data_IF_923200580834
#
_entry.id   IF_923200580834
#
_cell.length_a   1.000
_cell.length_b   1.000
_cell.length_c   1.000
_cell.angle_alpha   90.00
_cell.angle_beta   90.00
_cell.angle_gamma   90.00
#
_symmetry.space_group_name_H-M   'P 1'
#
loop_
_entity.id
_entity.type
_entity.pdbx_description
1 polymer ?
#
# COMPACT_ATOMS: atom_id res chain seq x y z
N UNK A 1 16.85 2.01 -26.99
CA UNK A 1 15.97 2.82 -26.73
C UNK A 1 14.48 2.90 -27.52
N UNK A 2 14.51 1.58 -27.79
CA UNK A 2 13.08 1.47 -28.66
C UNK A 2 12.37 -0.08 -28.07
N UNK A 3 12.75 -0.62 -26.90
CA UNK A 3 12.54 -1.90 -26.34
C UNK A 3 10.95 -1.66 -24.93
N UNK A 4 11.38 -0.32 -24.52
CA UNK A 4 10.62 -0.19 -23.34
C UNK A 4 9.23 0.40 -23.93
N UNK A 5 8.77 0.75 -24.99
CA UNK A 5 7.08 1.44 -25.13
C UNK A 5 6.30 0.13 -25.61
N UNK A 6 6.94 -1.26 -26.17
CA UNK A 6 5.91 -2.31 -26.54
C UNK A 6 5.39 -2.92 -25.10
N UNK A 7 6.38 -3.15 -24.27
CA UNK A 7 5.97 -3.67 -23.22
C UNK A 7 5.06 -2.61 -22.15
N UNK A 8 4.78 -1.26 -21.85
CA UNK A 8 4.32 -0.65 -21.42
C UNK A 8 2.77 -0.62 -22.48
N UNK A 9 2.89 -0.69 -23.66
CA UNK A 9 1.71 -0.75 -24.02
C UNK A 9 0.77 -2.06 -24.29
N UNK A 10 1.58 -3.24 -24.08
CA UNK A 10 0.80 -4.59 -23.55
C UNK A 10 0.22 -4.47 -22.16
N UNK A 11 0.74 -4.21 -21.39
CA UNK A 11 0.23 -4.29 -19.94
C UNK A 11 -0.74 -3.02 -19.55
N UNK A 12 -1.06 -1.78 -20.53
CA UNK A 12 -1.96 -1.15 -20.82
C UNK A 12 -3.21 -1.51 -21.17
N UNK A 13 -2.56 -2.22 -22.58
CA UNK A 13 -3.77 -2.66 -23.63
C UNK A 13 -4.60 -4.43 -22.24
N UNK A 14 -3.95 -5.04 -21.85
CA UNK A 14 -4.01 -5.67 -20.87
C UNK A 14 -5.14 -5.57 -19.77
N UNK A 15 -4.95 -4.15 -19.10
CA UNK A 15 -5.72 -3.42 -17.95
C UNK A 15 -7.16 -2.73 -18.82
N UNK A 16 -6.74 -2.65 -20.03
CA UNK A 16 -7.77 -1.97 -20.48
C UNK A 16 -8.87 -2.50 -20.55
N UNK A 17 -8.37 -4.17 -21.23
CA UNK A 17 -9.52 -5.75 -21.55
C UNK A 17 -9.84 -5.88 -19.93
N UNK A 18 -9.52 -6.06 -18.60
CA UNK A 18 -10.26 -6.29 -17.64
C UNK A 18 -11.03 -5.36 -17.28
N UNK A 19 -10.63 -3.77 -17.36
CA UNK A 19 -11.80 -3.22 -16.75
C UNK A 19 -12.77 -3.27 -17.46
N UNK A 20 -12.77 -3.39 -19.37
CA UNK A 20 -14.24 -2.99 -19.83
C UNK A 20 -15.16 -4.32 -19.15
N UNK A 21 -14.58 -5.52 -18.90
CA UNK A 21 -15.43 -6.64 -18.45
C UNK A 21 -16.35 -6.79 -17.11
N UNK A 22 -15.57 -5.61 -15.95
CA UNK A 22 -16.15 -5.34 -14.94
C UNK A 22 -17.23 -4.65 -14.76
N UNK A 23 -17.70 -3.48 -16.01
CA UNK A 23 -18.77 -2.47 -16.05
C UNK A 23 -19.94 -2.96 -16.21
N UNK A 24 -20.05 -4.61 -16.92
CA UNK A 24 -21.67 -4.77 -17.69
C UNK A 24 -21.69 -6.51 -16.64
N UNK A 25 -21.36 -6.28 -15.02
CA UNK A 25 -21.63 -7.83 -14.81
C UNK A 25 -22.71 -7.34 -13.32
N UNK A 26 -23.12 -6.28 -13.23
CA UNK A 26 -25.03 -6.24 -12.68
C UNK A 26 -25.81 -5.90 -13.44
N UNK A 27 -26.12 -7.91 -13.83
CA UNK A 27 -27.86 -7.76 -14.22
C UNK A 27 -28.20 -9.38 -13.75
N UNK A 28 -28.93 -9.51 -12.65
CA UNK A 28 -29.20 -10.54 -12.09
C UNK A 28 -29.43 -11.70 -12.58
N UNK A 29 -28.55 -12.66 -13.42
CA UNK A 29 -28.65 -14.09 -14.09
C UNK A 29 -27.68 -14.81 -14.02
N UNK A 30 -27.54 -15.13 -12.62
CA UNK A 30 -26.18 -15.62 -11.77
C UNK A 30 -26.62 -17.38 -11.35
N UNK A 31 -27.62 -17.69 -11.92
CA UNK A 31 -27.56 -19.68 -11.17
C UNK A 31 -27.58 -20.51 -12.14
N UNK A 32 -27.29 -19.78 -13.66
CA UNK A 32 -27.93 -21.03 -14.65
C UNK A 32 -26.64 -21.10 -15.77
N UNK A 33 -25.32 -20.44 -15.63
CA UNK A 33 -24.44 -20.08 -16.68
C UNK A 33 -23.14 -20.88 -15.88
N UNK A 34 -22.68 -20.99 -14.56
CA UNK A 34 -22.12 -22.00 -14.26
C UNK A 34 -21.96 -23.64 -14.22
N UNK A 35 -23.50 -23.95 -14.61
CA UNK A 35 -24.02 -25.27 -14.36
C UNK A 35 -23.51 -26.16 -16.24
N UNK A 36 -23.99 -25.01 -17.16
CA UNK A 36 -23.82 -24.62 -18.51
C UNK A 36 -22.38 -24.86 -18.92
N UNK A 37 -21.52 -24.14 -18.31
CA UNK A 37 -19.97 -24.20 -18.26
C UNK A 37 -19.19 -25.79 -17.88
N UNK A 38 -19.93 -26.38 -16.28
CA UNK A 38 -19.33 -27.37 -16.31
C UNK A 38 -19.98 -28.87 -16.84
N UNK A 39 -21.06 -28.61 -17.43
CA UNK A 39 -21.63 -29.64 -18.17
C UNK A 39 -20.89 -29.69 -19.48
N UNK A 40 -20.54 -28.66 -20.16
CA UNK A 40 -19.69 -28.73 -21.05
C UNK A 40 -17.97 -29.28 -21.17
N UNK A 41 -18.16 -29.00 -20.17
CA UNK A 41 -16.17 -29.01 -19.67
C UNK A 41 -16.26 -30.71 -19.27
N UNK A 42 -17.45 -31.32 -18.63
CA UNK A 42 -17.51 -32.76 -18.74
C UNK A 42 -17.50 -33.45 -19.98
N UNK A 43 -18.81 -32.78 -21.05
CA UNK A 43 -18.60 -33.54 -22.36
C UNK A 43 -17.40 -33.60 -23.17
N UNK A 44 -16.82 -32.52 -23.03
CA UNK A 44 -15.09 -31.76 -23.63
C UNK A 44 -14.18 -33.28 -23.10
N UNK A 45 -14.58 -33.42 -21.39
CA UNK A 45 -13.57 -34.59 -20.59
C UNK A 45 -13.52 -35.64 -20.76
N UNK A 46 -14.87 -35.84 -21.77
CA UNK A 46 -15.40 -37.22 -22.38
C UNK A 46 -15.08 -37.54 -23.92
N UNK A 47 -15.36 -36.68 -24.66
CA UNK A 47 -14.87 -36.29 -25.83
C UNK A 47 -13.36 -36.74 -25.89
N UNK A 48 -12.26 -35.99 -25.07
CA UNK A 48 -11.36 -36.40 -24.62
C UNK A 48 -10.64 -37.81 -24.76
N UNK A 49 -11.41 -38.44 -23.28
CA UNK A 49 -11.38 -39.58 -23.17
C UNK A 49 -11.78 -40.93 -24.54
N UNK A 50 -12.74 -40.48 -25.39
CA UNK A 50 -12.88 -41.08 -26.40
C UNK A 50 -12.15 -41.36 -27.17
N UNK A 51 -11.78 -39.57 -27.39
CA UNK A 51 -10.52 -39.64 -28.60
C UNK A 51 -8.95 -40.13 -28.26
N UNK A 52 -8.90 -40.13 -26.66
CA UNK A 52 -7.90 -40.84 -26.51
C UNK A 52 -7.74 -42.46 -26.45
N UNK A 53 -9.04 -42.98 -26.46
CA UNK A 53 -9.47 -44.42 -26.41
C UNK A 53 -9.42 -44.66 -27.88
N UNK A 54 -9.47 -43.96 -29.18
CA UNK A 54 -9.49 -44.05 -30.36
C UNK A 54 -8.31 -44.56 -31.03
N UNK A 55 -7.09 -43.58 -30.52
CA UNK A 55 -5.79 -43.05 -31.05
C UNK A 55 -4.73 -44.27 -30.63
N UNK A 56 -5.08 -45.54 -30.43
CA UNK A 56 -4.30 -46.75 -30.16
C UNK A 56 -3.94 -47.29 -31.57
N UNK A 57 -4.43 -46.95 -32.34
CA UNK A 57 -4.20 -47.31 -33.93
C UNK A 57 -3.89 -46.35 -34.99
N UNK A 58 -2.52 -46.15 -35.49
CA UNK A 58 -2.16 -45.72 -36.77
C UNK A 58 -1.68 -44.02 -36.94
N UNK A 59 0.07 -43.91 -36.79
CA UNK A 59 0.26 -42.83 -37.77
C UNK A 59 0.80 -41.59 -37.87
N UNK A 60 0.45 -41.34 -36.17
CA UNK A 60 0.70 -39.75 -35.78
C UNK A 60 2.64 -39.75 -35.67
N UNK A 61 3.22 -39.08 -36.91
CA UNK A 61 4.90 -38.94 -36.67
C UNK A 61 5.18 -38.74 -35.36
N UNK A 62 6.14 -39.23 -34.68
CA UNK A 62 6.72 -38.12 -32.93
C UNK A 62 6.42 -37.21 -32.46
N UNK A 63 6.77 -36.50 -33.72
CA UNK A 63 6.99 -35.07 -33.82
C UNK A 63 5.43 -34.60 -33.61
N UNK A 64 4.20 -34.73 -34.51
CA UNK A 64 2.72 -34.48 -34.34
C UNK A 64 2.40 -34.94 -32.94
N UNK A 65 2.80 -35.81 -32.18
CA UNK A 65 2.50 -36.37 -30.77
C UNK A 65 2.91 -35.41 -29.88
N UNK A 66 3.88 -34.77 -30.16
CA UNK A 66 4.48 -33.95 -29.12
C UNK A 66 3.74 -32.47 -29.23
N UNK A 67 3.30 -31.98 -30.41
CA UNK A 67 2.69 -30.87 -30.43
C UNK A 67 1.45 -30.75 -30.26
N UNK A 68 0.29 -32.16 -30.38
CA UNK A 68 -0.82 -32.47 -30.20
C UNK A 68 -1.12 -32.51 -28.33
N UNK A 69 -0.24 -33.45 -28.01
CA UNK A 69 0.23 -33.36 -26.24
C UNK A 69 0.55 -31.92 -25.60
N UNK A 70 1.39 -31.14 -26.52
CA UNK A 70 1.62 -29.43 -26.15
C UNK A 70 0.34 -29.10 -25.80
N UNK A 71 -1.03 -29.09 -27.00
CA UNK A 71 -1.64 -28.32 -27.46
C UNK A 71 -2.87 -28.86 -26.26
N UNK A 72 -3.22 -30.02 -26.27
CA UNK A 72 -3.98 -30.50 -24.80
C UNK A 72 -3.64 -30.08 -23.58
N UNK A 73 -2.35 -30.50 -23.26
CA UNK A 73 -2.24 -29.51 -22.06
C UNK A 73 -2.08 -28.33 -22.04
N UNK A 74 -1.95 -27.27 -22.62
CA UNK A 74 -1.81 -25.92 -22.98
C UNK A 74 -3.58 -26.15 -22.76
N UNK A 75 -4.53 -26.45 -23.25
CA UNK A 75 -5.66 -26.20 -23.48
C UNK A 75 -6.37 -26.82 -21.73
N UNK A 76 -5.52 -27.90 -21.10
CA UNK A 76 -5.81 -28.52 -19.81
C UNK A 76 -5.46 -27.20 -18.96
N UNK A 77 -4.35 -26.49 -19.05
CA UNK A 77 -3.88 -25.83 -18.04
C UNK A 77 -4.78 -24.33 -18.34
N UNK A 78 -5.60 -23.65 -19.47
CA UNK A 78 -6.27 -22.90 -19.46
C UNK A 78 -7.21 -23.19 -19.23
N UNK A 79 -8.28 -24.52 -19.02
CA UNK A 79 -9.62 -25.23 -18.44
C UNK A 79 -9.35 -25.32 -16.72
N UNK A 80 -7.82 -25.78 -16.04
CA UNK A 80 -7.63 -25.58 -14.93
C UNK A 80 -7.45 -24.07 -14.55
N UNK A 81 -6.46 -23.00 -14.99
CA UNK A 81 -6.90 -21.52 -14.78
C UNK A 81 -8.21 -21.47 -14.27
N UNK A 82 -9.22 -21.35 -15.57
CA UNK A 82 -10.32 -21.07 -15.23
C UNK A 82 -11.11 -22.01 -14.13
N UNK A 83 -10.97 -23.25 -14.10
CA UNK A 83 -11.73 -24.06 -12.97
C UNK A 83 -11.46 -23.13 -11.83
N UNK A 84 -9.87 -23.37 -11.16
CA UNK A 84 -9.16 -22.11 -10.09
C UNK A 84 -9.90 -21.31 -9.72
N UNK A 85 -10.38 -20.40 -10.19
CA UNK A 85 -10.92 -19.08 -10.10
C UNK A 85 -12.04 -19.22 -9.70
N UNK A 86 -12.95 -20.64 -9.47
CA UNK A 86 -14.12 -20.86 -8.51
C UNK A 86 -13.84 -20.72 -6.75
N UNK A 87 -13.94 -19.93 -6.25
CA UNK A 87 -13.46 -19.51 -4.80
C UNK A 87 -12.33 -18.98 -4.53
N UNK A 88 -11.37 -18.21 -5.23
CA UNK A 88 -10.58 -17.77 -5.31
C UNK A 88 -10.69 -16.02 -5.92
N UNK A 89 -9.94 -15.24 -4.87
CA UNK A 89 -10.13 -13.30 -5.67
C UNK A 89 -9.88 -13.76 -7.27
N UNK A 90 -10.93 -12.41 -7.43
CA UNK A 90 -11.19 -12.49 -9.33
C UNK A 90 -9.62 -11.88 -9.43
N UNK A 91 -8.80 -11.70 -8.78
CA UNK A 91 -7.56 -10.44 -9.53
C UNK A 91 -6.21 -11.56 -8.74
N UNK A 92 -6.57 -13.04 -8.69
CA UNK A 92 -5.72 -13.73 -7.99
C UNK A 92 -5.63 -14.97 -9.09
N UNK A 93 -4.14 -15.52 -9.81
CA UNK A 93 -4.00 -16.92 -10.61
C UNK A 93 -3.09 -17.51 -9.69
N UNK A 94 -3.24 -18.64 -10.09
CA UNK A 94 -2.42 -19.94 -9.23
C UNK A 94 -2.33 -20.34 -10.30
N UNK A 95 -1.00 -21.74 -10.27
CA UNK A 95 -0.51 -22.59 -10.65
C UNK A 95 -1.11 -24.31 -10.30
N UNK A 96 -1.46 -25.10 -11.28
CA UNK A 96 -2.30 -25.99 -10.49
C UNK A 96 -1.28 -26.65 -9.31
N UNK A 97 -0.20 -27.17 -9.08
CA UNK A 97 0.19 -27.35 -7.45
C UNK A 97 0.16 -26.67 -6.88
N UNK A 98 -0.56 -25.43 -6.63
CA UNK A 98 -0.28 -24.56 -5.74
C UNK A 98 1.12 -23.47 -5.56
N UNK A 99 2.42 -23.88 -6.00
CA UNK A 99 3.17 -23.51 -5.57
C UNK A 99 4.00 -22.24 -6.40
N UNK A 100 3.34 -21.97 -7.08
CA UNK A 100 3.12 -20.23 -7.83
C UNK A 100 1.98 -19.85 -7.54
N UNK A 101 1.33 -18.14 -6.78
CA UNK A 101 0.19 -17.72 -7.25
C UNK A 101 0.94 -16.37 -7.25
N UNK A 102 -0.37 -15.29 -7.95
CA UNK A 102 -0.03 -14.11 -8.76
C UNK A 102 -0.96 -13.23 -7.82
N UNK A 103 -1.61 -12.38 -7.33
CA UNK A 103 -2.22 -11.48 -7.05
C UNK A 103 -1.82 -10.12 -7.76
N UNK A 104 -2.94 -9.25 -8.52
CA UNK A 104 -2.68 -7.94 -9.01
C UNK A 104 -3.55 -7.03 -8.39
N UNK A 105 -3.43 -6.34 -7.42
CA UNK A 105 -3.63 -5.06 -7.47
C UNK A 105 -3.62 -3.62 -7.70
N UNK A 106 -4.86 -2.75 -7.76
CA UNK A 106 -4.63 -1.14 -7.98
C UNK A 106 -5.34 -0.33 -6.91
N UNK A 107 -4.87 0.54 -6.67
CA UNK A 107 -5.82 1.91 -5.98
C UNK A 107 -4.90 2.99 -6.75
N UNK A 108 -5.94 3.55 -7.15
CA UNK A 108 -6.17 5.12 -7.61
C UNK A 108 -7.28 6.09 -7.05
N UNK A 109 -6.53 7.07 -6.47
CA UNK A 109 -6.88 8.42 -5.46
C UNK A 109 -6.93 9.46 -6.48
N UNK A 110 -8.01 9.77 -6.70
CA UNK A 110 -7.69 11.19 -7.51
C UNK A 110 -8.72 12.63 -7.26
N UNK A 111 -7.71 13.60 -7.07
CA UNK A 111 -7.91 14.83 -6.28
C UNK A 111 -8.45 15.74 -6.39
N UNK A 112 -9.35 16.88 -5.95
CA UNK A 112 -9.98 17.97 -6.38
C UNK A 112 -8.95 18.57 -4.93
N UNK A 113 -8.10 20.15 -5.18
CA UNK A 113 -7.64 20.91 -4.25
C UNK A 113 -7.74 21.51 -3.99
N UNK A 114 -8.42 23.01 -2.96
CA UNK A 114 -8.55 23.97 -2.81
C UNK A 114 -7.85 24.53 -1.78
N UNK A 115 -6.38 25.63 -2.16
CA UNK A 115 -5.98 26.24 -0.76
C UNK A 115 -6.19 27.60 -0.73
N UNK A 116 -6.68 28.55 0.43
CA UNK A 116 -6.67 29.65 0.92
C UNK A 116 -5.40 29.68 1.84
N UNK A 117 -4.58 30.40 1.74
CA UNK A 117 -3.66 30.75 2.57
C UNK A 117 -3.80 32.61 2.70
N UNK A 118 -3.22 33.17 4.12
CA UNK A 118 -3.14 34.21 4.44
C UNK A 118 -1.71 35.34 3.61
N UNK A 119 -0.85 33.93 3.73
CA UNK A 119 1.07 34.65 3.23
C UNK A 119 0.84 33.85 1.33
N UNK A 120 0.12 33.47 0.86
CA UNK A 120 -0.27 32.69 -0.63
C UNK A 120 -1.36 33.23 -1.19
N UNK A 121 -0.84 33.09 -2.38
CA UNK A 121 -1.96 33.22 -3.60
C UNK A 121 -3.06 31.87 -3.55
N UNK A 122 -4.66 31.91 -3.57
CA UNK A 122 -5.13 30.67 -3.64
C UNK A 122 -5.03 29.77 -4.92
N UNK A 123 -4.72 28.69 -4.50
CA UNK A 123 -4.04 27.74 -5.13
C UNK A 123 -5.62 26.31 -5.22
N UNK A 124 -5.36 26.25 -6.77
CA UNK A 124 -6.66 25.06 -6.54
C UNK A 124 -6.62 24.38 -7.97
N UNK A 125 -7.17 23.20 -7.93
CA UNK A 125 -6.59 22.26 -9.23
C UNK A 125 -6.99 20.62 -9.02
N UNK A 126 -6.36 19.96 -10.07
CA UNK A 126 -7.06 18.25 -9.71
C UNK A 126 -5.12 17.59 -9.61
N UNK A 127 -5.45 16.76 -8.87
CA UNK A 127 -4.42 15.95 -9.34
C UNK A 127 -4.45 14.19 -8.99
N UNK A 128 -3.58 13.85 -9.88
CA UNK A 128 -3.90 12.04 -9.29
C UNK A 128 -2.94 11.62 -8.09
N UNK A 129 -3.00 11.64 -7.17
CA UNK A 129 -2.62 11.71 -6.03
C UNK A 129 -1.56 10.37 -5.58
N UNK A 130 -2.75 9.18 -5.96
CA UNK A 130 -2.14 7.84 -5.86
C UNK A 130 -2.46 7.29 -7.18
N UNK A 131 -1.73 6.67 -7.62
CA UNK A 131 -1.72 5.34 -8.65
C UNK A 131 -0.66 4.56 -8.26
N UNK A 132 -1.34 3.55 -7.18
CA UNK A 132 -0.52 2.28 -6.84
C UNK A 132 -0.83 0.91 -7.89
N UNK A 133 0.35 0.25 -8.56
CA UNK A 133 0.29 -0.95 -9.35
C UNK A 133 0.96 -1.74 -8.62
N UNK A 134 0.25 -2.83 -7.87
CA UNK A 134 1.05 -3.97 -7.18
C UNK A 134 0.88 -5.19 -7.29
N UNK A 135 2.15 -6.11 -7.70
CA UNK A 135 2.20 -7.69 -7.66
C UNK A 135 2.70 -8.27 -6.85
N UNK A 136 1.70 -9.38 -6.38
CA UNK A 136 2.08 -10.44 -5.18
C UNK A 136 1.77 -11.74 -5.27
N UNK A 137 2.76 -12.57 -4.45
CA UNK A 137 2.50 -13.75 -4.41
C UNK A 137 3.28 -14.43 -3.61
N UNK A 138 3.30 -15.97 -4.13
CA UNK A 138 3.86 -17.68 -3.46
C UNK A 138 4.80 -17.82 -4.97
N UNK A 139 6.13 -17.97 -4.46
CA UNK A 139 7.02 -18.82 -5.80
C UNK A 139 7.34 -20.00 -4.96
N UNK A 140 7.52 -21.40 -5.47
CA UNK A 140 8.27 -22.48 -5.18
C UNK A 140 7.26 -23.08 -3.66
N UNK A 141 6.41 -22.16 -3.38
CA UNK A 141 5.79 -22.76 -2.72
C UNK A 141 5.43 -22.15 -1.32
N UNK A 142 4.32 -22.25 -0.57
CA UNK A 142 3.54 -21.38 0.50
C UNK A 142 4.68 -20.31 1.11
N UNK A 143 5.67 -21.13 0.99
CA UNK A 143 6.86 -20.05 2.09
C UNK A 143 7.73 -18.93 1.88
N UNK A 144 7.36 -18.82 0.52
CA UNK A 144 8.38 -18.18 -0.22
C UNK A 144 7.37 -17.02 -0.68
N UNK A 145 7.54 -16.14 -0.38
CA UNK A 145 6.17 -14.55 -1.30
C UNK A 145 7.09 -13.64 -1.65
N UNK A 146 6.91 -12.74 -2.67
CA UNK A 146 7.08 -11.63 -3.70
C UNK A 146 6.41 -10.78 -3.27
N UNK A 147 6.48 -9.67 -3.16
CA UNK A 147 5.47 -8.66 -3.27
C UNK A 147 6.45 -7.39 -4.03
N UNK A 148 5.81 -6.81 -5.15
CA UNK A 148 6.21 -5.41 -6.01
C UNK A 148 5.02 -4.40 -6.18
N UNK A 149 5.44 -2.91 -5.64
CA UNK A 149 4.95 -1.91 -6.17
C UNK A 149 5.22 -1.13 -6.81
N UNK A 150 4.57 -0.38 -7.38
CA UNK A 150 4.74 0.77 -8.12
C UNK A 150 3.74 1.92 -7.99
N UNK A 151 4.25 3.00 -7.49
CA UNK A 151 3.54 4.19 -7.54
C UNK A 151 3.83 5.34 -9.03
N UNK A 152 3.06 5.31 -9.54
CA UNK A 152 3.04 6.36 -10.49
C UNK A 152 3.17 8.37 -10.22
N UNK A 153 4.27 8.60 -10.09
CA UNK A 153 4.69 10.20 -9.66
C UNK A 153 3.47 11.01 -11.07
N UNK A 154 3.42 12.21 -9.87
CA UNK A 154 2.84 13.31 -11.11
C UNK A 154 3.41 13.67 -11.98
N UNK A 155 4.94 13.62 -12.44
CA UNK A 155 5.52 13.34 -13.69
C UNK A 155 5.52 12.76 -14.49
N UNK A 156 4.66 11.29 -14.12
CA UNK A 156 4.60 10.30 -15.11
C UNK A 156 5.41 8.95 -14.60
N UNK A 157 6.29 9.14 -13.96
CA UNK A 157 7.15 7.97 -13.74
C UNK A 157 6.84 7.02 -12.92
N UNK A 158 7.08 5.50 -13.39
CA UNK A 158 7.40 4.57 -12.21
C UNK A 158 8.20 4.57 -10.76
N UNK A 159 7.63 5.15 -9.67
CA UNK A 159 8.29 4.81 -8.79
C UNK A 159 7.99 3.45 -7.89
N UNK A 160 9.05 2.86 -7.68
CA UNK A 160 8.86 1.28 -6.83
C UNK A 160 8.70 1.83 -5.72
N UNK A 161 6.81 1.78 -4.92
CA UNK A 161 6.82 1.50 -3.49
C UNK A 161 7.55 0.74 -2.76
N UNK A 162 7.85 -0.53 -3.00
CA UNK A 162 8.39 -1.91 -2.90
C UNK A 162 8.88 -2.87 -3.59
N UNK A 163 10.08 -3.29 -3.63
CA UNK A 163 9.88 -4.76 -4.24
C UNK A 163 10.91 -5.74 -2.93
N UNK A 164 10.42 -6.96 -3.21
CA UNK A 164 11.15 -7.78 -2.12
C UNK A 164 10.70 -9.29 -1.95
N UNK A 165 11.37 -9.82 -1.88
CA UNK A 165 11.01 -11.36 -1.39
C UNK A 165 11.41 -11.66 -0.27
N UNK A 166 10.50 -12.26 0.23
CA UNK A 166 10.18 -13.00 1.74
C UNK A 166 10.34 -14.34 2.09
N UNK A 167 10.91 -15.12 2.64
CA UNK A 167 10.52 -16.63 3.20
C UNK A 167 10.17 -16.30 5.04
N UNK A 168 9.16 -17.58 4.77
CA UNK A 168 8.38 -17.47 6.18
C UNK A 168 9.11 -18.76 6.46
N UNK A 169 9.28 -18.90 8.17
CA UNK A 169 9.43 -20.51 8.51
C UNK A 169 8.22 -20.75 9.42
N UNK A 170 8.34 -22.27 9.67
CA UNK A 170 7.00 -22.49 10.35
C UNK A 170 7.12 -21.94 12.02
N UNK A 171 7.30 -21.25 12.35
CA UNK A 171 7.69 -21.09 13.60
C UNK A 171 6.96 -19.79 13.88
N UNK A 172 6.53 -19.01 12.71
CA UNK A 172 6.18 -17.69 12.74
C UNK A 172 7.31 -16.53 11.75
N UNK A 173 8.30 -17.27 12.16
CA UNK A 173 9.36 -16.19 11.91
C UNK A 173 9.61 -15.65 10.41
N UNK A 174 10.15 -14.59 10.01
CA UNK A 174 10.01 -14.07 8.42
C UNK A 174 11.62 -13.25 8.03
N UNK A 175 11.80 -13.01 7.05
CA UNK A 175 13.04 -12.22 6.92
C UNK A 175 12.24 -11.95 4.99
N UNK A 176 12.50 -10.68 5.09
CA UNK A 176 12.37 -10.04 3.82
C UNK A 176 13.71 -9.06 3.22
N UNK A 177 14.27 -9.31 2.03
CA UNK A 177 15.25 -8.54 1.69
C UNK A 177 14.41 -8.27 0.19
N UNK A 178 15.17 -6.61 -0.13
CA UNK A 178 14.92 -6.09 -1.09
C UNK A 178 14.50 -4.56 -1.28
N UNK A 179 13.90 -4.04 -1.30
CA UNK A 179 13.06 -2.28 -1.22
C UNK A 179 12.13 -2.49 -0.57
N UNK A 180 12.32 -2.32 0.96
CA UNK A 180 11.42 -2.33 1.63
C UNK A 180 10.43 -1.61 2.17
N UNK A 181 8.93 -1.57 2.81
CA UNK A 181 8.36 -0.38 3.42
C UNK A 181 8.44 -1.11 5.09
N UNK A 182 9.12 0.37 5.60
CA UNK A 182 9.54 0.47 6.59
C UNK A 182 8.09 1.06 7.47
N UNK A 183 7.75 0.52 8.32
CA UNK A 183 6.94 0.28 9.23
C UNK A 183 7.01 1.65 10.38
N UNK A 184 7.15 2.79 10.08
CA UNK A 184 7.73 2.90 11.50
C UNK A 184 6.43 3.49 12.78
N UNK A 185 5.36 3.87 12.21
CA UNK A 185 3.99 4.09 12.59
C UNK A 185 3.12 3.28 12.11
N UNK A 186 1.73 2.94 13.15
CA UNK A 186 1.18 2.23 12.64
C UNK A 186 0.23 3.03 11.06
N UNK A 187 0.00 4.41 11.01
CA UNK A 187 -0.52 5.29 10.11
C UNK A 187 -0.02 4.72 8.82
N UNK A 188 1.69 4.35 8.74
CA UNK A 188 2.26 4.18 7.27
C UNK A 188 2.07 2.90 7.14
N UNK A 189 1.82 1.81 8.18
CA UNK A 189 1.40 0.49 7.80
C UNK A 189 0.25 0.24 7.50
N UNK A 190 -0.93 1.14 7.19
CA UNK A 190 -1.94 0.79 6.67
C UNK A 190 -2.30 1.61 5.23
N UNK A 191 -2.31 0.56 4.30
CA UNK A 191 -2.90 1.59 2.77
C UNK A 191 -3.32 2.27 2.38
N UNK A 192 -3.09 2.97 1.61
CA UNK A 192 -3.52 4.63 1.09
C UNK A 192 -5.43 4.23 1.09
N UNK A 193 -5.66 2.79 0.31
CA UNK A 193 -7.50 2.81 -0.09
C UNK A 193 -8.19 2.80 1.44
N UNK A 194 -7.12 2.61 2.78
CA UNK A 194 -7.36 1.95 4.21
C UNK A 194 -7.48 3.30 5.00
N UNK A 195 -7.25 4.37 4.78
CA UNK A 195 -6.90 5.67 5.56
C UNK A 195 -7.85 6.34 5.70
N UNK A 196 -8.87 6.85 6.57
CA UNK A 196 -9.74 7.88 7.27
C UNK A 196 -9.73 9.16 5.91
N UNK A 197 -9.11 9.53 6.29
CA UNK A 197 -9.40 10.84 5.08
C UNK A 197 -8.77 10.48 3.51
N UNK A 198 -8.01 11.47 2.95
CA UNK A 198 -7.38 12.14 1.46
C UNK A 198 -6.36 11.23 1.49
N UNK A 199 -5.85 11.42 2.32
CA UNK A 199 -3.88 11.30 2.75
C UNK A 199 -3.61 10.73 4.23
N UNK A 200 -2.41 9.91 4.08
CA UNK A 200 -1.62 10.15 5.66
C UNK A 200 -2.20 11.41 6.44
N UNK A 201 -2.05 11.95 7.98
CA UNK A 201 -1.99 12.89 8.34
C UNK A 201 -0.41 13.28 7.82
N UNK A 202 -0.64 14.55 7.94
CA UNK A 202 0.61 15.71 7.50
C UNK A 202 1.68 15.37 8.62
N UNK A 203 1.22 15.00 9.88
CA UNK A 203 2.54 14.50 11.13
C UNK A 203 2.74 13.11 10.63
N UNK A 204 2.27 11.96 10.05
CA UNK A 204 2.78 10.67 9.74
C UNK A 204 3.63 11.19 8.50
N UNK A 205 3.62 11.29 7.22
CA UNK A 205 4.29 12.15 6.35
C UNK A 205 5.53 12.48 6.62
N UNK A 206 5.41 13.47 7.41
CA UNK A 206 6.64 13.84 8.12
C UNK A 206 7.93 13.10 8.62
N UNK A 207 7.42 11.69 8.83
CA UNK A 207 8.21 11.27 9.74
C UNK A 207 7.66 9.55 8.73
N UNK A 208 7.91 9.61 7.27
CA UNK A 208 7.80 8.69 6.81
C UNK A 208 9.32 7.95 6.58
N UNK A 209 9.80 6.64 6.81
CA UNK A 209 10.71 5.79 6.51
C UNK A 209 11.24 5.35 4.90
N UNK A 210 9.87 5.97 4.43
CA UNK A 210 10.38 5.70 2.82
C UNK A 210 10.58 4.17 2.69
N UNK A 211 11.47 4.02 1.58
CA UNK A 211 11.27 2.80 1.39
C UNK A 211 12.88 2.19 0.79
N UNK A 212 13.77 2.06 2.26
CA UNK A 212 14.91 1.85 2.16
C UNK A 212 15.19 0.20 1.67
N UNK A 213 16.41 0.25 0.57
CA UNK A 213 16.93 -1.08 0.62
C UNK A 213 17.68 -1.64 1.64
N UNK A 214 17.38 -3.12 1.63
CA UNK A 214 17.48 -3.93 3.15
C UNK A 214 16.94 -5.42 3.74
N UNK A 215 17.12 -5.87 4.73
CA UNK A 215 17.05 -6.82 5.35
C UNK A 215 16.08 -6.57 6.04
N UNK A 216 14.70 -7.25 6.60
CA UNK A 216 14.22 -7.01 7.49
C UNK A 216 13.97 -8.39 7.88
N UNK A 217 14.03 -8.66 9.02
CA UNK A 217 13.19 -9.65 10.39
C UNK A 217 12.03 -9.71 11.15
N UNK A 218 11.21 -10.42 10.94
CA UNK A 218 9.78 -9.90 11.81
C UNK A 218 9.31 -11.59 12.34
N UNK A 219 8.74 -11.08 13.51
CA UNK A 219 7.80 -12.50 14.07
C UNK A 219 6.59 -11.93 14.25
N UNK A 220 5.70 -12.68 14.25
CA UNK A 220 4.06 -12.86 14.83
C UNK A 220 4.14 -14.01 15.63
N UNK A 221 2.91 -13.27 16.81
CA UNK A 221 2.70 -14.18 18.17
C UNK A 221 1.18 -14.01 18.11
N UNK A 222 0.40 -14.20 18.81
CA UNK A 222 -1.11 -14.07 18.86
C UNK A 222 -1.44 -12.77 19.45
N UNK A 223 -0.33 -12.06 20.35
CA UNK A 223 -0.86 -11.11 20.83
C UNK A 223 0.42 -9.53 20.48
N UNK A 224 1.88 -10.49 20.07
CA UNK A 224 2.65 -9.87 19.80
C UNK A 224 3.22 -9.35 18.46
N UNK A 225 3.63 -8.51 18.14
CA UNK A 225 4.20 -8.57 16.89
C UNK A 225 5.68 -7.82 16.55
N UNK A 226 6.93 -7.76 16.13
CA UNK A 226 8.08 -7.10 16.51
C UNK A 226 8.74 -7.23 14.49
N UNK A 227 9.46 -6.40 14.08
CA UNK A 227 10.37 -6.93 13.53
C UNK A 227 11.50 -5.58 13.40
N UNK A 228 12.45 -6.09 12.70
CA UNK A 228 13.52 -4.78 12.56
C UNK A 228 14.81 -5.15 11.32
N UNK A 229 14.78 -3.90 10.82
CA UNK A 229 15.01 -3.68 9.48
C UNK A 229 16.94 -3.58 9.80
N UNK A 230 17.49 -3.63 8.82
CA UNK A 230 18.78 -2.97 8.49
C UNK A 230 19.15 -2.64 7.09
N UNK A 231 19.13 -1.68 6.95
CA UNK A 231 19.09 -0.89 5.72
C UNK A 231 20.08 0.42 5.42
N UNK A 232 20.09 0.78 3.90
CA UNK A 232 21.03 2.19 3.68
C UNK A 232 20.67 3.50 4.22
N UNK A 233 19.43 3.13 5.28
CA UNK A 233 18.95 4.04 6.45
C UNK A 233 17.46 4.94 5.92
N UNK A 234 17.46 5.86 6.75
CA UNK A 234 16.05 6.45 6.35
C UNK A 234 16.13 6.87 5.03
N UNK A 235 14.70 6.84 4.44
CA UNK A 235 14.30 7.33 2.78
C UNK A 235 15.32 7.63 1.86
N UNK A 236 16.21 6.32 2.14
CA UNK A 236 17.39 5.62 1.03
C UNK A 236 16.91 4.54 0.07
N UNK A 237 16.72 4.97 -1.41
CA UNK A 237 16.27 3.49 -1.93
C UNK A 237 17.00 4.07 -3.40
N UNK A 238 17.75 3.08 -4.42
CA UNK A 238 18.10 2.99 -5.76
C UNK A 238 19.30 3.80 -5.35
N UNK A 239 19.87 3.71 -4.54
CA UNK A 239 21.60 4.59 -4.04
C UNK A 239 22.35 3.71 -5.08
N UNK A 240 23.89 3.84 -5.51
CA UNK A 240 24.49 3.44 -5.89
C UNK A 240 25.31 3.17 -4.68
N UNK A 241 25.69 1.37 -3.59
CA UNK A 241 25.95 1.62 -2.51
C UNK A 241 27.80 1.60 -2.46
N UNK A 242 27.74 1.97 -3.77
CA UNK A 242 29.44 2.65 -3.56
C UNK A 242 29.94 4.09 -3.18
N UNK A 243 28.53 5.17 -3.55
CA UNK A 243 28.20 6.26 -2.64
C UNK A 243 27.17 6.28 -1.41
N UNK A 244 26.94 5.27 -0.72
CA UNK A 244 26.38 5.78 0.04
C UNK A 244 27.31 4.58 1.42
N UNK A 245 27.17 6.10 2.12
CA UNK A 245 28.51 6.00 3.38
C UNK A 245 27.40 5.50 5.00
N UNK A 246 25.87 5.49 4.52
CA UNK A 246 24.67 5.52 5.50
C UNK A 246 24.28 4.02 5.64
N UNK A 247 24.15 3.05 7.18
CA UNK A 247 23.30 2.85 7.44
C UNK A 247 22.13 2.81 8.36
N UNK A 248 21.46 2.44 8.31
CA UNK A 248 20.25 2.21 8.94
C UNK A 248 19.58 1.26 9.81
N UNK A 249 19.26 1.24 11.18
CA UNK A 249 18.44 -0.02 11.93
C UNK A 249 17.71 0.57 12.65
N UNK A 250 16.28 0.40 11.73
CA UNK A 250 14.73 0.38 12.56
C UNK A 250 14.51 -0.68 13.24
N UNK A 251 13.34 -0.59 14.53
CA UNK A 251 12.83 -1.55 15.25
C UNK A 251 11.25 -1.02 15.50
N UNK A 252 10.16 -2.43 15.22
CA UNK A 252 9.12 -2.44 16.33
C UNK A 252 8.48 -3.25 16.89
N UNK A 253 7.68 -2.65 17.84
CA UNK A 253 7.60 -3.64 18.76
C UNK A 253 5.26 -3.47 18.56
N UNK A 254 4.68 -4.48 18.68
CA UNK A 254 3.07 -3.95 18.58
C UNK A 254 3.01 -4.97 19.59
N UNK A 255 1.94 -4.68 20.12
CA UNK A 255 1.24 -5.50 21.43
C UNK A 255 -0.70 -5.62 21.14
N UNK A 256 -1.20 -6.43 21.00
CA UNK A 256 -2.72 -6.55 21.12
C UNK A 256 -2.47 -7.13 21.46
N UNK A 257 -3.87 -6.42 22.56
CA UNK A 257 -4.37 -7.06 23.94
C UNK A 257 -5.69 -8.08 23.38
N UNK A 258 -6.46 -7.34 22.89
CA UNK A 258 -7.24 -8.50 21.76
C UNK A 258 -7.90 -7.79 20.64
N UNK A 259 -8.48 -8.54 19.78
CA UNK A 259 -8.98 -8.08 18.21
C UNK A 259 -8.32 -8.91 17.31
N UNK A 260 -8.57 -8.57 15.75
CA UNK A 260 -7.57 -9.31 14.51
C UNK A 260 -6.57 -8.37 14.38
N UNK A 261 -5.39 -9.20 14.15
CA UNK A 261 -4.51 -8.09 13.39
C UNK A 261 -4.61 -7.79 12.12
N UNK A 262 -4.91 -7.89 10.95
CA UNK A 262 -5.79 -7.58 9.71
C UNK A 262 -7.12 -6.55 9.81
N UNK A 263 -7.73 -6.69 10.60
CA UNK A 263 -8.89 -5.73 11.44
C UNK A 263 -8.23 -4.06 11.61
N UNK A 264 -7.12 -4.60 12.79
CA UNK A 264 -6.27 -3.61 13.17
C UNK A 264 -5.70 -2.27 12.32
N UNK A 265 -5.35 -2.78 11.07
CA UNK A 265 -4.46 -2.32 9.90
C UNK A 265 -5.29 -1.35 8.81
N UNK A 266 -6.64 -1.21 9.50
CA UNK A 266 -7.58 -0.56 8.88
C UNK A 266 -8.27 0.80 9.90
N UNK A 267 -8.12 1.72 9.79
CA UNK A 267 -8.78 3.15 9.83
C UNK A 267 -9.91 3.31 9.73
N UNK A 268 -10.66 2.57 8.50
CA UNK A 268 -12.28 2.78 8.86
C UNK A 268 -12.68 1.20 9.43
N UNK A 269 -13.32 1.79 9.98
CA UNK A 269 -14.22 0.56 11.60
C UNK A 269 -15.38 0.30 10.61
N UNK A 270 -15.68 -0.34 9.59
CA UNK A 270 -16.96 -0.64 8.83
C UNK A 270 -17.48 -1.63 10.14
N UNK A 271 -18.86 -1.58 10.01
CA UNK A 271 -19.53 -2.01 10.76
C UNK A 271 -19.80 -3.43 10.02
N UNK A 272 -19.71 -4.68 10.93
CA UNK A 272 -19.92 -6.17 10.66
C UNK A 272 -18.47 -6.66 10.49
N UNK A 273 -17.55 -5.85 9.63
CA UNK A 273 -15.97 -5.93 9.61
C UNK A 273 -14.98 -6.02 10.87
N UNK A 274 -15.62 -5.57 11.33
CA UNK A 274 -14.96 -4.94 12.92
C UNK A 274 -15.07 -5.23 13.81
N UNK A 275 -15.12 -6.47 14.54
CA UNK A 275 -15.98 -6.49 15.87
C UNK A 275 -15.37 -5.37 17.32
N UNK A 276 -14.15 -5.29 17.41
CA UNK A 276 -13.32 -4.89 18.53
C UNK A 276 -11.97 -5.04 18.70
N UNK A 277 -10.83 -4.25 18.61
CA UNK A 277 -9.89 -4.30 18.58
C UNK A 277 -9.00 -3.12 19.43
N UNK A 278 -7.25 -3.57 19.99
CA UNK A 278 -7.09 -2.26 20.48
C UNK A 278 -5.48 -2.90 19.94
N UNK A 279 -5.02 -1.73 19.47
CA UNK A 279 -3.26 -1.80 19.41
C UNK A 279 -2.52 -1.05 19.97
N UNK A 280 -1.10 -0.90 20.59
CA UNK A 280 -0.09 -0.30 20.96
C UNK A 280 0.80 -0.40 20.25
N UNK A 281 1.79 0.55 19.56
CA UNK A 281 2.96 0.42 19.03
C UNK A 281 4.13 1.34 19.31
N UNK A 282 5.22 0.43 19.20
CA UNK A 282 6.84 1.64 19.82
C UNK A 282 7.11 1.62 18.84
N UNK A 283 7.68 2.41 17.93
CA UNK A 283 8.88 2.21 16.99
C UNK A 283 9.98 3.20 17.38
N UNK A 284 10.99 2.84 16.40
CA UNK A 284 12.70 3.47 17.18
C UNK A 284 13.25 3.53 15.96
N UNK A 285 14.30 4.20 15.21
CA UNK A 285 15.07 4.28 14.46
C UNK A 285 16.24 4.98 14.57
N UNK A 286 17.55 4.24 14.25
CA UNK A 286 18.81 5.31 14.60
C UNK A 286 19.72 4.90 12.79
N UNK A 287 20.06 5.89 12.48
CA UNK A 287 20.96 5.73 11.45
C UNK A 287 22.65 6.25 11.86
N UNK A 288 23.65 6.08 10.86
CA UNK A 288 24.93 6.58 11.24
C UNK A 288 25.66 6.52 10.05
N UNK A 289 26.38 6.82 9.65
CA UNK A 289 27.21 7.72 8.72
C UNK A 289 26.92 9.05 7.75
N UNK A 290 27.78 8.76 6.67
CA UNK A 290 27.69 10.19 5.65
C UNK A 290 26.29 9.79 5.13
N UNK A 291 25.66 11.23 4.37
CA UNK A 291 24.61 11.32 3.46
C UNK A 291 25.30 11.78 2.79
N UNK A 292 25.61 11.58 1.47
CA UNK A 292 24.84 12.35 -0.01
C UNK A 292 23.48 12.73 -0.31
N UNK A 293 24.04 14.15 -0.51
CA UNK A 293 22.58 14.75 -1.00
C UNK A 293 22.89 15.44 -2.21
N UNK A 294 23.08 14.54 -3.56
CA UNK A 294 22.94 14.20 -4.67
C UNK A 294 23.88 15.12 -5.16
N UNK A 295 23.66 16.47 -5.71
CA UNK A 295 24.88 17.85 -5.92
C UNK A 295 25.62 18.28 -4.90
N UNK A 296 25.07 17.99 -3.50
CA UNK A 296 25.46 19.22 -2.42
C UNK A 296 26.68 18.32 -1.45
N UNK A 297 27.18 19.05 -0.52
CA UNK A 297 28.29 18.14 0.58
C UNK A 297 27.86 17.38 0.75
N UNK A 298 28.32 16.37 1.26
CA UNK A 298 27.87 15.10 2.22
C UNK A 298 27.55 15.39 3.91
N UNK A 299 26.30 15.32 4.23
CA UNK A 299 26.01 15.70 5.65
C UNK A 299 26.58 14.44 6.59
N UNK A 300 27.19 14.83 7.40
CA UNK A 300 28.08 13.97 8.76
C UNK A 300 26.92 14.28 9.66
N UNK A 301 26.95 12.92 10.50
CA UNK A 301 25.79 12.68 11.80
C UNK A 301 24.72 12.15 11.79
N UNK A 302 24.98 11.12 13.05
CA UNK A 302 24.09 10.20 13.22
C UNK A 302 22.19 10.74 13.31
N UNK A 303 21.14 10.22 12.97
CA UNK A 303 20.09 10.71 13.39
C UNK A 303 18.76 9.38 14.27
N UNK A 304 18.03 10.04 14.97
CA UNK A 304 17.55 9.35 15.98
C UNK A 304 16.38 9.60 15.64
N UNK A 305 14.92 8.48 15.71
CA UNK A 305 13.90 8.69 15.97
C UNK A 305 12.98 7.98 16.67
N UNK A 306 11.86 8.15 17.37
CA UNK A 306 11.18 7.35 18.04
C UNK A 306 9.73 7.66 18.03
N UNK A 307 8.93 6.79 18.00
CA UNK A 307 7.33 7.17 17.36
C UNK A 307 6.31 6.00 18.84
N UNK A 308 5.48 6.51 19.34
CA UNK A 308 4.50 5.62 20.04
C UNK A 308 3.01 5.86 19.44
N UNK A 309 2.54 4.55 19.73
CA UNK A 309 0.84 4.64 18.87
C UNK A 309 0.01 3.90 19.56
N UNK A 310 -1.15 4.04 19.24
CA UNK A 310 -2.18 3.59 19.86
C UNK A 310 -3.77 3.58 19.22
N UNK A 311 -4.28 2.51 18.72
CA UNK A 311 -5.30 2.45 18.02
C UNK A 311 -6.06 1.61 18.13
N UNK A 312 -7.72 1.97 18.56
CA UNK A 312 -8.67 1.64 19.30
C UNK A 312 -9.93 1.39 18.02
N UNK A 313 -10.53 0.22 18.15
CA UNK A 313 -11.85 -0.24 17.29
C UNK A 313 -12.51 -1.03 17.60
N UNK A 314 -13.74 -0.40 17.59
CA UNK A 314 -15.06 -1.06 17.76
C UNK A 314 -15.97 -0.80 16.38
N UNK A 315 -17.23 -1.88 16.35
CA UNK A 315 -17.69 -1.83 14.77
C UNK A 315 -18.36 -0.56 15.05
N UNK A 316 -18.21 0.34 13.62
CA UNK A 316 -18.69 1.46 13.45
C UNK A 316 -17.72 2.91 13.76
N UNK A 317 -16.97 2.26 14.81
CA UNK A 317 -16.16 4.02 15.68
C UNK A 317 -14.97 3.31 15.55
N UNK A 318 -13.93 4.07 14.86
CA UNK A 318 -12.22 3.70 15.68
C UNK A 318 -11.71 5.03 15.70
N UNK A 319 -10.72 4.69 16.62
CA UNK A 319 -9.56 5.92 17.13
C UNK A 319 -8.30 5.55 17.22
N UNK A 320 -7.97 6.71 16.95
CA UNK A 320 -6.18 6.68 16.87
C UNK A 320 -5.21 7.57 17.75
N UNK A 321 -4.00 7.56 17.93
CA UNK A 321 -3.28 8.71 18.25
C UNK A 321 -1.82 7.94 18.08
N UNK A 322 -1.06 8.91 17.89
CA UNK A 322 0.56 8.58 17.73
C UNK A 322 1.28 10.13 17.81
N UNK A 323 2.52 9.74 19.03
CA UNK A 323 3.45 10.94 18.89
C UNK A 323 5.03 10.28 17.86
N UNK A 324 5.45 11.42 17.67
CA UNK A 324 7.01 11.09 16.86
C UNK A 324 8.00 12.36 17.55
N UNK A 325 9.28 11.45 17.89
CA UNK A 325 10.53 12.11 18.53
C UNK A 325 11.35 11.76 16.72
N UNK A 326 12.16 13.08 16.45
CA UNK A 326 13.31 13.20 15.62
C UNK A 326 14.06 13.92 15.85
N UNK A 327 15.82 13.73 15.70
CA UNK A 327 16.90 14.40 15.95
C UNK A 327 17.99 13.84 14.86
N UNK A 328 18.13 15.11 14.26
CA UNK A 328 18.81 14.79 13.13
C UNK A 328 19.48 16.09 12.77
N UNK A 329 20.91 16.04 12.57
CA UNK A 329 22.25 17.09 11.78
C UNK A 329 21.55 18.21 11.28
N UNK A 330 21.61 19.11 11.94
CA UNK A 330 21.11 20.82 11.42
C UNK A 330 21.44 21.19 10.01
N UNK A 331 22.59 20.61 9.88
CA UNK A 331 23.31 20.79 8.37
C UNK A 331 22.45 20.35 7.11
N UNK A 332 21.11 19.45 7.61
CA UNK A 332 20.06 18.96 6.10
C UNK A 332 19.18 20.16 6.57
N UNK A 333 19.13 20.29 4.83
CA UNK A 333 17.50 21.39 4.96
C UNK A 333 16.57 21.59 6.13
N UNK A 334 16.19 19.67 6.46
CA UNK A 334 15.16 19.38 7.35
C UNK A 334 15.74 18.82 8.58
N UNK A 335 16.72 19.10 8.88
CA UNK A 335 17.74 18.78 10.16
C UNK A 335 16.98 19.77 11.22
N UNK A 336 17.40 18.74 12.67
CA UNK A 336 17.15 19.89 13.92
C UNK A 336 16.36 18.60 14.24
N UNK A 337 15.63 19.25 16.39
CA UNK A 337 14.73 18.60 16.56
C UNK A 337 13.61 18.29 16.35
N UNK A 338 12.60 18.01 16.00
CA UNK A 338 11.06 17.46 15.66
C UNK A 338 10.38 16.37 16.80
N UNK A 339 9.23 17.26 17.05
CA UNK A 339 8.15 16.98 17.63
C UNK A 339 6.96 16.83 17.03
N UNK A 340 6.45 15.69 17.03
CA UNK A 340 4.64 15.98 16.59
C UNK A 340 3.78 14.91 16.75
N UNK A 341 2.67 15.15 16.73
CA UNK A 341 1.59 14.39 17.40
C UNK A 341 0.28 14.45 16.36
N UNK A 342 -0.48 12.91 16.49
CA UNK A 342 -1.64 12.99 15.89
C UNK A 342 -2.95 12.37 16.48
N UNK A 343 -4.03 13.13 16.76
CA UNK A 343 -5.22 12.36 17.03
C UNK A 343 -6.06 12.20 15.66
N UNK A 344 -6.74 10.84 15.89
CA UNK A 344 -7.92 10.91 15.01
C UNK A 344 -9.18 9.73 14.83
N UNK A 345 -10.37 10.22 14.88
CA UNK A 345 -11.01 9.46 14.78
C UNK A 345 -12.69 9.38 13.60
N UNK A 346 -13.07 8.29 13.62
CA UNK A 346 -14.09 8.07 12.95
C UNK A 346 -15.38 7.58 13.41
N UNK A 347 -16.46 7.29 12.94
CA UNK A 347 -17.84 7.58 13.13
C UNK A 347 -18.57 6.45 12.30
N UNK A 348 -19.02 5.62 11.98
CA UNK A 348 -20.23 5.40 11.32
C UNK A 348 -21.61 5.93 11.76
N UNK A 349 -22.16 6.50 11.23
CA UNK A 349 -23.75 6.45 11.45
C UNK A 349 -24.20 6.15 11.09
N UNK A 350 -23.82 5.48 9.83
CA UNK A 350 -24.79 4.49 8.90
C UNK A 350 -23.54 3.95 7.52
N UNK A 351 -24.25 2.41 7.39
CA UNK A 351 -22.91 1.59 6.97
C UNK A 351 -22.02 1.77 5.69
N UNK A 352 -22.73 3.13 5.06
CA UNK A 352 -22.07 3.80 3.71
C UNK A 352 -21.37 4.89 4.18
N UNK A 353 -21.57 5.72 4.87
CA UNK A 353 -21.21 6.72 5.58
C UNK A 353 -20.30 6.96 7.01
N UNK A 354 -19.15 7.48 6.81
CA UNK A 354 -18.25 7.65 7.90
C UNK A 354 -18.06 9.15 7.97
N UNK A 355 -18.03 9.58 9.26
CA UNK A 355 -17.56 11.31 9.58
C UNK A 355 -16.18 10.87 10.76
N UNK A 356 -15.22 11.83 10.16
CA UNK A 356 -13.85 11.89 10.95
C UNK A 356 -13.61 12.90 11.36
N UNK A 357 -12.78 12.98 12.19
CA UNK A 357 -11.88 14.42 12.71
C UNK A 357 -10.59 13.79 13.04
N UNK A 358 -9.56 14.79 12.72
CA UNK A 358 -8.10 14.78 13.29
C UNK A 358 -7.46 15.66 13.62
N UNK A 359 -6.61 15.77 14.69
CA UNK A 359 -5.96 16.51 15.12
C UNK A 359 -4.75 16.50 15.06
N UNK A 360 -3.58 17.73 14.78
CA UNK A 360 -2.24 17.69 14.75
C UNK A 360 -1.68 18.68 14.92
N UNK A 361 -0.41 18.35 15.36
CA UNK A 361 0.31 19.22 16.00
C UNK A 361 2.09 19.03 15.59
N UNK A 362 3.16 19.87 15.56
CA UNK A 362 4.09 19.74 15.44
C UNK A 362 4.92 21.00 15.69
N UNK A 363 6.24 20.74 15.88
CA UNK A 363 7.52 22.03 16.80
C UNK A 363 8.54 21.46 16.21
N UNK A 364 9.27 22.11 15.49
CA UNK A 364 11.09 22.03 14.71
C UNK A 364 11.76 23.49 15.64
N UNK A 365 12.41 22.56 16.37
CA UNK A 365 13.98 24.03 16.47
C UNK A 365 15.20 23.51 15.88
N UNK A 366 15.33 24.04 14.81
CA UNK A 366 16.42 24.08 13.83
C UNK A 366 17.51 25.51 13.97
N UNK A 367 17.42 26.41 15.01
CA UNK A 367 17.84 27.32 15.53
C UNK A 367 16.94 28.47 15.78
N UNK A 368 15.74 28.56 15.37
CA UNK A 368 13.80 29.02 15.26
C UNK A 368 13.37 27.80 15.76
N UNK A 369 12.10 28.49 16.49
CA UNK A 369 10.91 27.39 16.51
C UNK A 369 10.11 27.52 15.65
N UNK A 370 9.74 26.86 15.10
CA UNK A 370 8.53 27.09 13.85
C UNK A 370 7.69 25.78 14.38
N UNK A 371 6.20 26.53 15.25
CA UNK A 371 5.43 25.37 15.67
C UNK A 371 3.84 25.19 14.35
N UNK A 372 3.72 24.64 14.31
CA UNK A 372 1.87 23.99 13.63
C UNK A 372 0.87 23.72 14.19
N UNK A 373 -0.15 23.47 14.42
CA UNK A 373 -1.58 23.09 14.69
C UNK A 373 -2.48 22.63 13.67
N UNK A 374 -2.54 21.54 13.08
CA UNK A 374 -3.54 21.49 12.12
C UNK A 374 -5.32 20.78 12.67
N UNK A 375 -6.47 21.26 12.28
CA UNK A 375 -7.13 20.34 12.61
C UNK A 375 -8.23 20.24 11.00
N UNK A 376 -8.51 18.78 10.72
CA UNK A 376 -9.41 18.18 9.87
C UNK A 376 -10.59 17.59 10.18
N UNK A 377 -11.85 18.11 9.63
CA UNK A 377 -13.04 17.57 9.57
C UNK A 377 -13.58 16.97 8.21
N UNK A 378 -13.87 15.57 8.08
CA UNK A 378 -14.30 15.37 6.88
C UNK A 378 -15.56 14.12 6.94
N UNK A 379 -15.77 13.87 5.62
CA UNK A 379 -16.73 12.92 5.36
C UNK A 379 -16.76 11.41 4.38
N UNK A 380 -16.58 10.56 4.66
CA UNK A 380 -16.97 9.50 3.21
C UNK A 380 -17.99 8.94 2.83
N UNK A 381 -17.97 8.79 1.54
CA UNK A 381 -19.32 7.88 1.35
C UNK A 381 -18.87 6.51 0.94
N UNK A 382 -18.89 5.47 1.06
CA UNK A 382 -18.60 4.29 0.82
C UNK A 382 -19.45 3.36 0.49
N UNK A 383 -20.34 3.33 -0.90
CA UNK A 383 -21.23 2.69 -1.53
C UNK A 383 -21.18 0.94 -0.98
N UNK A 384 -19.70 0.33 -1.12
CA UNK A 384 -19.78 -0.65 -1.63
C UNK A 384 -20.06 -1.42 -0.06
N UNK A 385 -19.49 -0.41 1.03
CA UNK A 385 -19.36 -0.71 2.81
C UNK A 385 -17.82 -1.26 3.04
N UNK A 386 -17.29 -1.27 1.56
CA UNK A 386 -15.15 -1.76 1.65
C UNK A 386 -14.72 -0.28 1.48
N UNK A 387 -13.60 -0.90 1.01
CA UNK A 387 -12.48 0.46 0.39
C UNK A 387 -12.19 0.32 -0.78
N UNK A 388 -13.12 -0.23 -1.77
CA UNK A 388 -12.93 -0.49 -3.33
C UNK A 388 -13.61 0.89 -3.83
N UNK A 389 -14.60 1.51 -3.60
CA UNK A 389 -14.92 2.88 -3.69
C UNK A 389 -15.33 4.25 -2.79
N UNK A 390 -14.81 4.68 -3.05
CA UNK A 390 -15.06 5.39 -1.40
C UNK A 390 -14.78 7.33 -2.21
N UNK A 391 -15.81 8.21 -1.88
CA UNK A 391 -15.57 9.46 -2.39
C UNK A 391 -15.67 10.33 -0.90
N UNK A 392 -14.31 11.04 -0.74
CA UNK A 392 -14.07 11.99 0.36
C UNK A 392 -14.47 13.04 0.50
N UNK A 393 -14.51 13.83 1.44
CA UNK A 393 -15.46 15.01 1.45
C UNK A 393 -14.38 15.84 2.58
N UNK A 394 -13.27 16.53 2.54
CA UNK A 394 -12.47 17.07 3.85
C UNK A 394 -12.33 18.76 3.86
N UNK A 395 -12.23 19.25 5.28
CA UNK A 395 -12.10 20.54 5.42
C UNK A 395 -10.24 20.37 6.31
N UNK A 396 -9.44 20.89 5.93
CA UNK A 396 -8.12 21.39 6.81
C UNK A 396 -7.68 22.79 7.24
N UNK A 397 -7.86 22.72 8.64
CA UNK A 397 -7.25 24.38 8.81
C UNK A 397 -6.21 23.75 9.52
N UNK A 398 -5.13 24.97 8.92
CA UNK A 398 -3.92 25.08 9.35
C UNK A 398 -3.40 26.58 10.02
N UNK A 399 -3.09 26.32 11.24
CA UNK A 399 -2.46 27.34 12.08
C UNK A 399 -0.64 26.98 12.69
N UNK A 400 -0.13 28.79 12.33
CA UNK A 400 1.07 28.44 13.20
C UNK A 400 2.11 28.50 11.24
N UNK A 401 3.14 28.05 11.82
CA UNK A 401 4.07 28.08 10.48
C UNK A 401 4.04 26.63 9.84
N UNK A 402 4.35 26.11 8.79
CA UNK A 402 4.33 24.89 8.04
C UNK A 402 5.99 25.24 6.99
N UNK A 403 6.55 26.21 7.37
CA UNK A 403 7.55 26.50 6.24
C UNK A 403 8.81 26.06 6.64
N UNK A 404 9.30 25.00 8.08
CA UNK A 404 10.39 24.34 8.06
C UNK A 404 10.28 22.57 8.36
N UNK A 405 8.78 22.58 7.37
CA UNK A 405 8.42 21.09 7.53
C UNK A 405 8.27 20.84 5.71
N UNK A 406 8.45 19.38 5.52
CA UNK A 406 7.98 19.21 4.33
C UNK A 406 6.78 19.00 3.63
N UNK A 407 6.54 19.28 2.43
CA UNK A 407 5.28 19.28 1.95
C UNK A 407 4.84 18.62 0.63
N UNK A 408 6.11 18.00 0.65
CA UNK A 408 6.44 16.89 -0.81
C UNK A 408 4.99 15.87 -0.46
N UNK A 409 4.41 15.37 -1.34
CA UNK A 409 3.65 14.23 -1.54
C UNK A 409 1.96 14.58 -0.60
N UNK A 410 2.31 16.03 0.53
CA UNK A 410 1.38 16.76 1.11
C UNK A 410 0.02 17.59 0.15
N UNK A 411 -1.57 16.88 0.23
CA UNK A 411 -2.30 17.56 -1.05
C UNK A 411 -2.52 18.75 -0.34
N UNK A 412 -2.19 20.16 -1.08
CA UNK A 412 -2.71 21.04 -1.08
C UNK A 412 -1.94 21.99 0.04
N UNK A 413 -1.65 21.11 1.50
CA UNK A 413 -0.54 21.94 1.99
C UNK A 413 0.32 22.87 1.77
N UNK A 414 0.51 23.90 1.82
CA UNK A 414 1.89 24.94 1.40
C UNK A 414 2.68 25.11 2.37
N UNK A 415 4.18 24.56 2.32
CA UNK A 415 5.01 25.60 2.80
C UNK A 415 5.04 26.78 3.22
N UNK A 416 4.78 27.45 4.30
CA UNK A 416 4.18 28.59 4.34
C UNK A 416 4.29 29.31 6.00
N UNK A 417 4.38 30.43 6.06
CA UNK A 417 4.21 31.21 7.40
C UNK A 417 2.82 31.31 7.29
N UNK A 418 2.21 31.15 8.36
CA UNK A 418 0.90 32.07 8.20
C UNK A 418 -0.87 30.59 8.16
N UNK A 419 -2.01 31.23 8.26
CA UNK A 419 -3.20 29.81 8.96
C UNK A 419 -3.31 29.88 7.35
N UNK A 420 -3.67 28.44 7.04
CA UNK A 420 -4.16 27.89 5.80
C UNK A 420 -5.48 27.57 5.89
N UNK A 421 -6.67 27.33 5.11
CA UNK A 421 -7.62 26.44 4.71
C UNK A 421 -7.70 26.10 3.44
N UNK A 422 -7.81 24.63 3.62
CA UNK A 422 -7.93 23.48 2.33
C UNK A 422 -8.86 23.03 2.49
N UNK A 423 -9.78 22.53 1.14
CA UNK A 423 -11.05 21.87 0.73
C UNK A 423 -10.34 20.84 0.19
N UNK A 424 -10.30 19.46 0.05
CA UNK A 424 -10.00 18.54 -0.57
C UNK A 424 -11.64 17.51 -0.81
N UNK A 425 -11.37 17.12 -1.68
CA UNK A 425 -12.31 15.98 -2.56
C UNK A 425 -11.29 15.23 -3.07
N UNK A 426 -11.70 13.16 -2.59
CA UNK A 426 -10.72 12.52 -3.50
C UNK A 426 -12.02 11.36 -3.94
N UNK A 427 -11.98 11.00 -5.18
CA UNK A 427 -12.35 9.93 -5.69
C UNK A 427 -11.31 8.54 -5.56
N UNK A 428 -11.64 7.55 -5.12
CA UNK A 428 -11.00 6.35 -4.61
C UNK A 428 -11.47 5.08 -5.41
N UNK A 429 -10.37 4.37 -6.12
CA UNK A 429 -11.05 3.54 -6.84
C UNK A 429 -10.02 2.50 -6.30
N UNK A 430 -10.61 1.30 -5.81
CA UNK A 430 -9.12 -0.29 -5.89
C UNK A 430 -9.81 -1.16 -5.59
N UNK A 431 -8.72 -1.92 -6.26
CA UNK A 431 -9.30 -3.95 -7.27
C UNK A 431 -8.07 -4.46 -7.21
#
# INVERSE_FOLDING_TARGET
MFWTNHAARLILLALVVISTRAVFADDGFEVDRDDEIWCEIEALRTEIRHLRGRQVDDGLDATRRVEVRRVINDALADADMRTNRAGRPWNEIASADGDFTLQADVIMQYDWVLNSSRSEPTRYGFSLDTLWLSLGGTVFGPDWSYAVCAAVGSNGAFNPEYAYAQYQFDDGLFVQAGILSEYFSIEQAINPNEQLGTSLSFVAGQFDAGQPEGILVGRQFERWRFWSTLSNGWGQSFIDPLENQRIGVMARVEFKPFGDWNSLYMFNPYPGLVDRGLLVGFGGSFDWGDYATGTGPAVSGDATRATADISWQQSGIGLMAAAYYQDEPVSQADGGRRWAAVAQGAFFPVSTWDVYARGEWGAVENGSRSDFAMATIGASWIPAGDSRLKVVLEVVRSWGSTADWSVDGDIGILAADGDQTIFRTQLQFAF
#
